data_IF_801352512562
#
_entry.id   IF_801352512562
#
_cell.length_a   1.000
_cell.length_b   1.000
_cell.length_c   1.000
_cell.angle_alpha   90.00
_cell.angle_beta   90.00
_cell.angle_gamma   90.00
#
_symmetry.space_group_name_H-M   'P 1'
#
loop_
_entity.id
_entity.type
_entity.pdbx_description
1 polymer ?
#
# COMPACT_ATOMS: atom_id res chain seq x y z
N UNK A 1 -8.60 32.37 -2.16
CA UNK A 1 -8.81 31.29 -2.97
C UNK A 1 -7.96 30.09 -1.98
N UNK A 2 -8.99 29.35 -1.62
CA UNK A 2 -8.55 28.40 -0.82
C UNK A 2 -6.97 27.28 -1.31
N UNK A 3 -6.56 26.79 -0.81
CA UNK A 3 -5.56 25.63 -1.65
C UNK A 3 -6.21 24.43 -1.09
N UNK A 4 -6.40 23.61 -2.44
CA UNK A 4 -6.97 22.51 -2.99
C UNK A 4 -5.88 21.37 -2.78
N UNK A 5 -6.40 20.45 -1.99
CA UNK A 5 -5.54 19.21 -1.69
C UNK A 5 -5.77 18.54 -3.00
N UNK A 6 -4.28 17.93 -3.04
CA UNK A 6 -4.01 16.74 -4.16
C UNK A 6 -5.24 16.16 -4.75
N UNK A 7 -6.39 16.15 -4.97
CA UNK A 7 -7.66 15.01 -4.86
C UNK A 7 -8.81 16.16 -5.37
N UNK A 8 -8.47 17.63 -5.20
CA UNK A 8 -9.71 18.65 -5.30
C UNK A 8 -10.67 18.97 -4.23
N UNK A 9 -10.18 18.34 -2.69
CA UNK A 9 -10.59 19.19 -1.58
C UNK A 9 -10.58 20.37 -1.29
N UNK A 10 -11.12 21.02 -1.22
CA UNK A 10 -10.87 22.54 -0.16
C UNK A 10 -10.60 22.30 1.39
N UNK A 11 -9.19 22.70 1.55
CA UNK A 11 -8.59 22.82 2.45
C UNK A 11 -9.29 23.93 3.95
N UNK A 12 -9.23 23.43 4.92
CA UNK A 12 -9.98 24.69 5.70
C UNK A 12 -8.60 25.44 6.01
N UNK A 13 -8.70 26.84 6.22
CA UNK A 13 -7.61 27.52 6.32
C UNK A 13 -7.41 27.91 7.94
N UNK A 14 -5.61 26.80 7.94
CA UNK A 14 -5.62 27.23 9.25
C UNK A 14 -3.78 27.68 8.87
N UNK A 15 -3.25 28.09 9.43
CA UNK A 15 -1.94 28.97 9.49
C UNK A 15 -0.99 28.00 10.03
N UNK A 16 -0.09 27.30 9.37
CA UNK A 16 1.25 26.43 9.91
C UNK A 16 1.67 25.25 9.06
N UNK A 17 1.59 24.79 8.07
CA UNK A 17 1.87 23.63 7.81
C UNK A 17 2.91 23.47 6.85
N UNK A 18 4.49 23.25 8.21
CA UNK A 18 5.82 23.36 7.48
C UNK A 18 5.46 22.32 6.67
N UNK A 19 6.47 22.29 5.58
CA UNK A 19 7.09 21.41 4.42
C UNK A 19 8.00 20.09 4.40
N UNK A 20 7.19 18.99 5.40
CA UNK A 20 7.44 17.82 5.92
C UNK A 20 7.75 16.55 4.69
N UNK A 21 8.35 17.11 3.49
CA UNK A 21 7.90 16.13 2.51
C UNK A 21 8.86 15.06 2.18
N UNK A 22 9.13 14.31 3.20
CA UNK A 22 10.49 13.58 3.61
C UNK A 22 10.29 13.08 4.75
N UNK A 23 9.75 11.59 4.82
CA UNK A 23 9.98 10.48 5.78
C UNK A 23 8.34 9.97 5.52
N UNK A 24 7.70 9.84 4.96
CA UNK A 24 7.15 8.74 4.58
C UNK A 24 7.90 7.70 3.62
N UNK A 25 8.42 6.97 4.24
CA UNK A 25 8.82 5.37 3.79
C UNK A 25 7.58 4.73 3.35
N UNK A 26 7.39 5.14 2.06
CA UNK A 26 6.41 4.21 0.72
C UNK A 26 6.36 3.12 0.80
N UNK A 27 5.47 2.09 0.95
CA UNK A 27 5.51 0.78 1.39
C UNK A 27 6.35 0.17 0.23
N UNK A 28 7.59 -0.68 0.80
CA UNK A 28 8.14 -1.26 0.38
C UNK A 28 7.60 -2.86 -0.12
N UNK A 29 7.83 -3.10 -1.13
CA UNK A 29 6.93 -4.50 -1.37
C UNK A 29 8.44 -5.38 -0.99
N UNK A 30 8.74 -5.60 -0.42
CA UNK A 30 9.73 -6.95 -0.46
C UNK A 30 8.85 -8.18 0.05
N UNK A 31 8.82 -9.23 -1.21
CA UNK A 31 8.37 -10.26 -2.03
C UNK A 31 8.23 -10.95 -1.07
N UNK A 32 7.22 -11.48 -0.58
CA UNK A 32 6.71 -13.56 -0.80
C UNK A 32 6.44 -13.29 -2.19
N UNK A 33 7.39 -14.42 -2.55
CA UNK A 33 7.13 -15.07 -4.09
C UNK A 33 7.24 -14.87 -5.19
N UNK A 34 8.04 -13.71 -5.64
CA UNK A 34 8.59 -13.61 -6.32
C UNK A 34 10.29 -12.48 -6.34
N UNK A 35 11.02 -12.67 -6.90
CA UNK A 35 12.46 -12.64 -7.53
C UNK A 35 12.28 -11.23 -7.97
N UNK A 36 11.05 -10.64 -8.56
CA UNK A 36 10.79 -9.80 -9.69
C UNK A 36 10.73 -8.72 -8.44
N UNK A 37 11.15 -6.98 -8.93
CA UNK A 37 10.79 -5.65 -8.05
C UNK A 37 10.06 -4.96 -9.04
N UNK A 38 8.64 -5.06 -9.24
CA UNK A 38 7.92 -4.42 -9.39
C UNK A 38 8.00 -2.96 -9.21
N UNK A 39 7.56 -1.84 -9.45
CA UNK A 39 7.29 -0.93 -8.99
C UNK A 39 5.97 0.08 -9.92
N UNK A 40 4.90 0.49 -9.07
CA UNK A 40 3.57 1.17 -9.90
C UNK A 40 4.46 2.47 -9.79
N UNK A 41 4.46 3.09 -10.68
CA UNK A 41 4.56 4.46 -11.42
C UNK A 41 4.02 5.36 -10.16
N UNK A 42 3.15 5.19 -10.06
CA UNK A 42 1.89 6.19 -9.19
C UNK A 42 2.02 6.25 -8.12
N UNK A 43 3.03 5.18 -7.40
CA UNK A 43 3.77 5.71 -5.97
C UNK A 43 5.37 6.21 -6.00
N UNK A 44 5.46 6.94 -6.89
CA UNK A 44 6.45 8.10 -7.24
C UNK A 44 6.79 8.91 -5.92
N UNK A 45 8.01 8.85 -4.99
CA UNK A 45 8.17 9.65 -4.34
C UNK A 45 8.16 11.13 -4.18
N UNK A 46 9.13 11.24 -5.05
CA UNK A 46 9.23 12.37 -5.95
C UNK A 46 8.84 12.72 -7.49
N UNK A 47 8.70 14.04 -7.05
CA UNK A 47 7.77 14.16 -9.10
C UNK A 47 8.35 15.38 -9.19
N UNK A 48 8.87 16.55 -10.21
CA UNK A 48 9.59 17.56 -10.60
C UNK A 48 9.16 17.99 -11.27
N UNK A 49 8.64 19.61 -11.58
CA UNK A 49 8.53 20.15 -12.87
C UNK A 49 7.43 19.72 -13.78
N UNK A 50 7.46 19.48 -14.84
CA UNK A 50 6.24 18.77 -15.91
C UNK A 50 5.05 17.50 -15.38
N UNK A 51 5.89 16.58 -14.86
CA UNK A 51 5.40 15.25 -14.54
C UNK A 51 4.39 15.76 -13.56
N UNK A 52 3.07 14.53 -13.97
CA UNK A 52 1.89 15.06 -13.42
C UNK A 52 1.30 13.33 -12.54
N UNK A 53 0.53 12.88 -11.85
CA UNK A 53 -0.04 11.53 -11.57
C UNK A 53 -1.53 11.73 -11.86
N UNK A 54 -1.34 11.19 -13.25
CA UNK A 54 -3.11 11.05 -13.81
C UNK A 54 -3.69 9.76 -13.54
N UNK A 55 -5.13 9.50 -13.39
CA UNK A 55 -6.01 8.69 -12.62
C UNK A 55 -6.18 8.05 -14.29
N UNK A 56 -6.19 6.90 -14.40
CA UNK A 56 -6.45 5.72 -15.71
C UNK A 56 -6.52 4.47 -15.10
N UNK A 57 -7.99 4.29 -15.84
CA UNK A 57 -8.10 2.89 -15.28
C UNK A 57 -8.04 1.59 -16.01
N UNK A 58 -6.79 1.93 -17.15
CA UNK A 58 -6.11 0.89 -17.63
C UNK A 58 -5.09 0.64 -17.62
N UNK A 59 -4.28 1.28 -16.09
CA UNK A 59 -2.98 1.56 -15.75
C UNK A 59 -3.01 0.88 -14.68
N UNK A 60 -1.80 0.30 -14.05
CA UNK A 60 -1.74 -0.70 -12.69
C UNK A 60 -1.59 0.18 -12.10
N UNK A 61 -2.26 -0.38 -11.23
CA UNK A 61 -3.18 0.40 -9.89
C UNK A 61 -3.71 1.74 -10.46
N UNK A 62 -4.54 2.10 -11.24
CA UNK A 62 -5.10 2.71 -11.64
C UNK A 62 -4.79 4.49 -12.07
N UNK A 63 -3.70 4.59 -12.00
CA UNK A 63 -3.25 5.76 -11.92
C UNK A 63 -1.68 5.62 -12.92
N UNK A 64 -1.22 6.63 -13.86
CA UNK A 64 -0.28 6.62 -14.45
C UNK A 64 0.90 7.94 -13.96
N UNK A 65 1.84 7.70 -14.06
CA UNK A 65 3.12 9.30 -14.34
C UNK A 65 2.76 9.74 -15.75
N UNK A 66 2.48 10.94 -15.80
CA UNK A 66 2.30 11.15 -17.19
C UNK A 66 3.15 12.68 -17.40
N UNK A 67 3.90 13.43 -18.60
CA UNK A 67 4.58 14.27 -19.05
C UNK A 67 3.75 14.89 -20.00
N UNK A 68 3.30 15.82 -19.83
CA UNK A 68 2.08 16.38 -21.13
C UNK A 68 3.08 16.71 -21.93
N UNK A 69 2.74 16.71 -23.73
CA UNK A 69 3.05 16.87 -24.64
C UNK A 69 2.63 18.68 -24.56
N UNK A 70 4.12 19.21 -24.80
CA UNK A 70 4.27 20.34 -24.93
C UNK A 70 4.69 21.07 -26.36
N UNK A 71 5.33 20.13 -27.03
CA UNK A 71 5.80 20.39 -28.11
C UNK A 71 7.73 20.96 -27.58
N UNK A 72 7.87 20.43 -26.86
CA UNK A 72 9.39 20.41 -26.08
C UNK A 72 9.95 19.56 -26.84
N UNK A 73 11.19 20.40 -27.17
CA UNK A 73 13.04 19.61 -28.32
C UNK A 73 12.94 18.56 -27.14
N UNK A 74 13.52 17.21 -28.00
CA UNK A 74 14.13 16.23 -27.68
C UNK A 74 16.15 16.32 -26.62
N UNK A 75 15.98 15.78 -25.45
CA UNK A 75 16.93 16.18 -25.34
C UNK A 75 18.05 15.31 -25.85
N UNK A 76 19.49 15.24 -25.80
CA UNK A 76 20.40 15.05 -26.73
C UNK A 76 20.74 13.75 -25.72
N UNK A 77 20.90 14.07 -24.36
CA UNK A 77 21.04 13.23 -22.83
C UNK A 77 20.51 13.78 -22.03
N UNK A 78 20.56 12.95 -20.56
CA UNK A 78 20.59 13.40 -19.46
C UNK A 78 21.13 14.07 -18.68
N UNK A 79 20.59 15.09 -17.98
CA UNK A 79 21.09 15.71 -17.05
C UNK A 79 21.40 15.51 -15.55
N UNK A 80 22.69 15.66 -15.00
CA UNK A 80 22.67 15.44 -13.82
C UNK A 80 21.51 15.96 -12.93
N UNK A 81 21.01 17.13 -12.83
CA UNK A 81 20.12 17.77 -12.16
C UNK A 81 19.20 18.30 -13.20
N UNK A 82 18.28 17.64 -13.39
CA UNK A 82 17.21 17.87 -14.69
C UNK A 82 15.85 18.59 -13.72
N UNK A 83 15.17 19.44 -14.13
CA UNK A 83 14.08 20.01 -13.84
C UNK A 83 12.89 19.26 -13.83
N UNK A 84 13.23 18.13 -14.92
CA UNK A 84 11.68 17.36 -15.02
C UNK A 84 12.22 15.98 -15.02
N UNK A 85 11.18 15.27 -13.39
CA UNK A 85 11.58 13.93 -13.38
C UNK A 85 10.79 13.46 -12.37
N UNK A 86 10.40 11.90 -12.08
CA UNK A 86 10.01 11.74 -11.12
C UNK A 86 10.78 10.48 -10.38
N UNK A 87 10.81 10.11 -8.95
CA UNK A 87 11.72 8.69 -8.67
C UNK A 87 10.62 7.96 -7.63
N UNK A 88 11.35 6.91 -7.86
CA UNK A 88 10.41 5.76 -6.99
C UNK A 88 12.01 4.50 -6.47
N UNK A 89 11.13 4.17 -5.36
CA UNK A 89 12.35 3.86 -4.36
C UNK A 89 12.06 1.71 -3.83
N UNK A 90 13.25 1.37 -4.23
CA UNK A 90 13.28 -0.37 -4.34
C UNK A 90 14.45 -0.72 -3.57
N UNK A 91 14.28 -2.32 -3.03
CA UNK A 91 15.99 -2.54 -2.39
C UNK A 91 16.00 -3.42 -4.18
N UNK A 92 17.16 -3.27 -3.84
CA UNK A 92 17.90 -4.72 -4.52
C UNK A 92 19.36 -5.36 -4.06
N UNK A 93 19.23 -6.65 -4.67
CA UNK A 93 20.89 -7.08 -4.50
C UNK A 93 22.11 -6.50 -5.40
N UNK A 94 23.21 -6.59 -4.46
CA UNK A 94 24.49 -6.48 -4.92
C UNK A 94 24.86 -7.62 -6.05
N UNK A 95 25.80 -6.97 -6.98
CA UNK A 95 25.88 -7.67 -8.08
C UNK A 95 24.90 -8.67 -8.75
N UNK A 96 23.89 -8.66 -8.21
CA UNK A 96 22.65 -9.81 -9.08
C UNK A 96 22.37 -8.81 -10.41
N UNK A 97 22.28 -9.34 -11.75
CA UNK A 97 21.70 -8.76 -12.70
C UNK A 97 20.21 -8.46 -12.86
N UNK A 98 19.76 -7.19 -13.39
CA UNK A 98 18.73 -6.77 -13.60
C UNK A 98 18.12 -6.48 -15.08
N UNK A 99 17.48 -7.13 -15.49
CA UNK A 99 16.55 -6.31 -16.83
C UNK A 99 15.80 -5.20 -16.72
N UNK A 100 16.18 -4.31 -17.30
CA UNK A 100 15.05 -2.93 -17.34
C UNK A 100 13.89 -3.39 -17.69
N UNK A 101 12.29 -3.18 -17.63
CA UNK A 101 11.80 -3.10 -18.07
C UNK A 101 10.49 -1.90 -17.80
N UNK A 102 10.16 -1.57 -19.22
CA UNK A 102 9.03 -0.05 -18.67
C UNK A 102 7.64 -0.27 -19.16
N UNK A 103 6.36 -0.19 -19.03
CA UNK A 103 5.37 0.00 -19.48
C UNK A 103 4.64 1.97 -19.46
N UNK A 104 4.60 1.77 -20.68
CA UNK A 104 4.43 3.20 -21.32
C UNK A 104 3.21 3.49 -22.27
N UNK A 105 2.93 4.51 -22.62
CA UNK A 105 2.05 4.72 -24.11
C UNK A 105 3.12 6.15 -24.16
N UNK A 106 2.70 6.60 -25.61
CA UNK A 106 3.02 7.89 -26.48
C UNK A 106 2.06 8.68 -26.31
N UNK A 107 1.80 10.28 -25.91
CA UNK A 107 0.57 10.87 -26.27
C UNK A 107 0.20 10.75 -28.14
N UNK A 108 -0.98 10.52 -28.30
CA UNK A 108 -1.43 10.37 -29.71
C UNK A 108 -0.56 9.38 -30.62
N UNK A 109 -0.02 8.27 -29.65
CA UNK A 109 0.39 7.15 -30.21
C UNK A 109 1.53 7.96 -31.11
N UNK A 110 2.13 9.17 -30.98
CA UNK A 110 3.74 9.51 -31.50
C UNK A 110 4.65 8.99 -31.15
N UNK A 111 5.51 8.66 -32.01
CA UNK A 111 7.18 8.19 -31.68
C UNK A 111 7.78 9.07 -31.12
N UNK A 112 7.55 10.64 -31.63
CA UNK A 112 8.35 11.41 -30.80
C UNK A 112 8.14 12.02 -29.19
N UNK A 113 7.03 11.24 -29.11
CA UNK A 113 6.30 11.35 -27.40
C UNK A 113 6.85 10.57 -26.50
N UNK A 114 7.99 9.44 -26.86
CA UNK A 114 7.80 7.86 -26.59
C UNK A 114 8.69 7.16 -25.73
N UNK A 115 10.20 8.44 -25.55
CA UNK A 115 11.00 7.79 -24.87
C UNK A 115 11.63 8.75 -23.49
N UNK A 116 12.44 7.52 -22.33
CA UNK A 116 12.79 8.10 -21.32
C UNK A 116 14.22 8.12 -20.89
N UNK A 117 14.84 8.87 -20.30
CA UNK A 117 16.10 8.71 -19.16
C UNK A 117 16.11 8.44 -17.97
N UNK A 118 16.77 7.08 -18.11
CA UNK A 118 16.70 6.32 -16.95
C UNK A 118 17.96 6.39 -15.77
N UNK A 119 18.03 6.38 -14.93
CA UNK A 119 19.25 6.29 -13.84
C UNK A 119 18.59 5.73 -12.81
N UNK A 120 19.69 5.68 -11.55
CA UNK A 120 19.84 4.64 -10.72
C UNK A 120 20.55 5.41 -9.74
N UNK A 121 20.27 5.13 -8.41
CA UNK A 121 21.40 5.59 -7.09
C UNK A 121 22.76 5.24 -7.19
N UNK A 122 22.39 3.93 -7.07
CA UNK A 122 23.81 2.62 -6.77
C UNK A 122 24.42 1.70 -8.30
N UNK A 123 24.03 1.99 -9.42
CA UNK A 123 24.18 1.18 -10.24
C UNK A 123 25.67 1.40 -10.65
N UNK A 124 25.83 -0.15 -11.22
CA UNK A 124 27.22 -0.31 -11.86
C UNK A 124 26.92 -1.28 -13.38
N UNK A 125 28.32 -1.60 -13.99
CA UNK A 125 28.22 -2.46 -15.19
C UNK A 125 28.59 -3.54 -14.53
N UNK A 126 28.63 -4.91 -15.38
CA UNK A 126 29.10 -6.14 -15.22
C UNK A 126 30.70 -6.25 -14.40
N UNK A 127 31.43 -5.22 -14.88
CA UNK A 127 32.56 -4.80 -14.44
C UNK A 127 32.56 -4.08 -13.10
N UNK A 128 31.58 -4.09 -12.66
CA UNK A 128 31.22 -2.98 -11.38
C UNK A 128 32.04 -1.18 -11.42
N UNK A 129 32.25 -1.15 -12.69
CA UNK A 129 32.47 0.17 -12.89
C UNK A 129 30.70 1.33 -12.76
N UNK A 130 31.19 2.36 -11.67
CA UNK A 130 29.56 2.96 -11.97
C UNK A 130 29.05 3.40 -12.87
N UNK A 131 27.91 3.26 -13.89
CA UNK A 131 26.80 3.06 -15.06
C UNK A 131 25.52 3.67 -14.61
N UNK A 132 24.62 4.50 -15.43
CA UNK A 132 23.90 5.14 -15.03
C UNK A 132 22.94 5.84 -13.77
N UNK A 133 24.36 6.41 -13.31
CA UNK A 133 23.76 7.38 -11.82
C UNK A 133 23.11 8.56 -11.57
N UNK A 134 22.39 8.38 -11.24
CA UNK A 134 21.35 10.13 -10.53
C UNK A 134 22.48 10.78 -9.98
N UNK A 135 22.55 11.90 -10.38
CA UNK A 135 23.92 13.02 -10.13
C UNK A 135 24.34 13.09 -11.69
N UNK A 136 24.81 12.58 -11.97
CA UNK A 136 25.83 12.47 -14.05
C UNK A 136 24.52 12.82 -15.06
N UNK A 137 25.29 12.60 -16.04
CA UNK A 137 24.89 12.76 -17.01
C UNK A 137 24.96 11.58 -18.03
N UNK A 138 24.81 10.12 -17.56
CA UNK A 138 25.12 9.23 -17.71
C UNK A 138 23.85 8.41 -17.37
N UNK A 139 22.87 8.11 -18.25
CA UNK A 139 21.33 7.65 -18.36
C UNK A 139 21.66 6.03 -19.16
N UNK A 140 20.65 5.04 -19.02
CA UNK A 140 20.02 4.36 -20.11
C UNK A 140 18.94 4.95 -20.60
N UNK A 141 18.59 4.51 -21.85
CA UNK A 141 16.99 4.90 -22.73
C UNK A 141 16.44 3.91 -22.70
N UNK A 142 15.13 4.40 -22.73
CA UNK A 142 13.87 3.10 -22.90
C UNK A 142 13.14 4.31 -23.68
N UNK A 143 12.93 3.33 -25.21
CA UNK A 143 12.14 4.14 -26.17
C UNK A 143 11.41 2.86 -26.60
N UNK A 144 10.20 3.63 -26.58
CA UNK A 144 8.99 2.76 -26.65
C UNK A 144 8.59 1.92 -28.04
N UNK A 145 8.99 2.86 -29.41
CA UNK A 145 9.28 2.63 -30.23
C UNK A 145 10.92 1.80 -30.97
N UNK A 146 10.74 0.25 -31.09
CA UNK A 146 11.76 -0.67 -30.64
C UNK A 146 12.53 -0.31 -32.12
N UNK A 147 11.81 0.33 -32.85
CA UNK A 147 12.61 0.49 -34.95
C UNK A 147 11.88 1.30 -35.18
N UNK A 148 12.83 2.17 -36.14
CA UNK A 148 12.05 2.96 -36.76
C UNK A 148 10.73 2.74 -38.02
N UNK A 149 10.47 3.73 -37.63
CA UNK A 149 8.84 3.26 -38.64
C UNK A 149 7.88 1.62 -38.11
N UNK A 150 8.49 1.24 -36.97
CA UNK A 150 7.44 0.13 -36.28
C UNK A 150 6.45 0.51 -35.19
N UNK A 151 6.58 1.82 -35.55
CA UNK A 151 5.16 2.73 -34.58
C UNK A 151 5.08 2.26 -32.95
N UNK A 152 4.21 3.14 -32.75
CA UNK A 152 3.55 2.83 -31.15
C UNK A 152 2.17 2.83 -31.17
N UNK A 153 1.65 2.27 -29.88
CA UNK A 153 0.18 2.31 -29.87
C UNK A 153 -0.39 1.70 -28.56
N UNK A 154 -1.30 2.41 -27.77
CA UNK A 154 -1.51 2.21 -26.74
C UNK A 154 -0.19 2.11 -25.87
N UNK A 155 -0.40 1.25 -24.89
CA UNK A 155 0.43 0.70 -23.82
C UNK A 155 1.44 -0.34 -24.13
N UNK A 156 2.47 -0.65 -23.70
CA UNK A 156 3.63 -1.49 -24.50
C UNK A 156 4.72 -1.60 -23.51
N UNK A 157 5.02 -2.78 -23.47
CA UNK A 157 6.74 -2.99 -22.45
C UNK A 157 8.01 -2.58 -23.49
N UNK A 158 9.15 -2.25 -22.86
CA UNK A 158 9.83 -2.34 -23.14
C UNK A 158 11.44 -2.32 -22.72
N UNK A 159 12.31 -2.50 -23.07
CA UNK A 159 13.41 -2.62 -21.99
C UNK A 159 14.21 -1.23 -22.85
N UNK A 160 15.60 -1.41 -22.04
CA UNK A 160 16.51 -0.41 -22.52
C UNK A 160 17.53 -0.68 -24.08
N UNK A 161 16.90 -1.63 -24.95
CA UNK A 161 17.65 -2.03 -26.12
C UNK A 161 16.74 -0.94 -27.37
N UNK A 162 17.16 -0.79 -28.81
CA UNK A 162 16.75 -0.46 -29.62
C UNK A 162 16.99 -1.41 -31.18
N UNK A 163 16.20 -1.69 -31.56
CA UNK A 163 15.44 -3.14 -32.74
C UNK A 163 15.01 -4.00 -32.37
N UNK A 164 13.88 -4.25 -32.95
CA UNK A 164 13.17 -5.30 -33.28
C UNK A 164 14.25 -6.54 -32.55
N UNK A 165 13.09 -6.69 -31.19
CA UNK A 165 13.92 -8.32 -30.26
C UNK A 165 14.80 -8.01 -29.84
N UNK A 166 15.71 -6.54 -29.80
CA UNK A 166 17.11 -6.61 -29.60
C UNK A 166 16.81 -6.09 -27.75
N UNK A 167 17.71 -6.92 -26.89
CA UNK A 167 17.80 -6.59 -25.47
C UNK A 167 18.28 -5.96 -25.32
N UNK A 168 18.41 -4.57 -24.39
CA UNK A 168 19.91 -3.57 -23.81
C UNK A 168 20.85 -4.15 -23.13
N UNK A 169 21.30 -3.60 -22.39
CA UNK A 169 22.42 -4.23 -21.34
C UNK A 169 21.31 -4.35 -19.91
N UNK A 170 21.71 -5.14 -19.09
CA UNK A 170 20.97 -5.18 -17.67
C UNK A 170 21.64 -3.89 -16.65
N UNK A 171 20.79 -3.93 -15.95
CA UNK A 171 21.63 -3.33 -14.72
C UNK A 171 22.51 -4.11 -13.63
N UNK A 172 23.25 -3.68 -12.85
CA UNK A 172 24.17 -4.34 -11.69
C UNK A 172 23.79 -3.05 -10.51
N UNK A 173 23.94 -3.70 -8.98
CA UNK A 173 24.07 -2.51 -8.10
C UNK A 173 25.16 -2.97 -6.91
N UNK A 174 26.07 -1.87 -6.54
CA UNK A 174 27.26 -2.31 -6.02
C UNK A 174 27.56 -2.20 -4.65
N UNK A 175 25.76 -2.27 -4.02
CA UNK A 175 25.24 -2.47 -2.73
C UNK A 175 23.78 -2.96 -2.49
N UNK A 176 23.96 -4.00 -1.75
CA UNK A 176 22.20 -4.39 -1.33
C UNK A 176 21.74 -3.65 -0.33
N UNK A 177 20.49 -3.40 -0.67
CA UNK A 177 19.04 -2.42 -0.18
C UNK A 177 18.99 -1.57 -0.76
N UNK A 178 18.55 -0.33 -0.30
CA UNK A 178 17.88 0.57 -0.95
C UNK A 178 18.29 1.30 -1.92
N UNK A 179 17.77 1.46 -2.80
CA UNK A 179 17.95 2.31 -4.45
C UNK A 179 16.81 3.52 -4.57
N UNK A 180 17.17 4.02 -5.47
CA UNK A 180 16.34 4.98 -5.81
C UNK A 180 16.55 4.76 -7.73
N UNK A 181 15.47 4.70 -8.33
CA UNK A 181 15.58 4.74 -9.55
C UNK A 181 14.73 6.37 -10.01
N UNK A 182 15.29 7.06 -11.01
CA UNK A 182 15.03 8.27 -11.81
C UNK A 182 14.59 8.10 -12.84
N UNK A 183 13.34 8.21 -13.39
CA UNK A 183 13.16 8.82 -15.15
C UNK A 183 13.12 10.44 -15.45
N UNK A 184 13.50 10.66 -16.20
CA UNK A 184 13.91 11.90 -16.69
C UNK A 184 13.15 12.35 -17.83
N UNK A 185 12.82 13.23 -18.32
CA UNK A 185 12.29 13.23 -19.82
C UNK A 185 13.05 13.35 -21.06
N UNK A 186 13.06 12.50 -21.86
CA UNK A 186 13.64 12.94 -22.70
C UNK A 186 13.13 13.36 -24.45
N UNK A 187 12.17 12.92 -24.32
CA UNK A 187 11.14 13.67 -25.12
C UNK A 187 9.68 13.81 -23.78
N UNK A 188 8.79 14.85 -24.59
CA UNK A 188 7.42 14.99 -23.67
C UNK A 188 6.29 14.23 -23.99
N UNK A 189 5.18 14.28 -23.65
CA UNK A 189 3.98 13.50 -23.73
C UNK A 189 4.67 11.57 -23.66
N UNK A 190 4.88 11.51 -23.17
CA UNK A 190 6.01 10.20 -22.49
C UNK A 190 4.51 9.88 -21.07
N UNK A 191 4.41 8.74 -21.26
CA UNK A 191 4.00 7.90 -19.95
C UNK A 191 3.61 6.93 -19.52
N UNK A 192 3.82 6.83 -17.97
CA UNK A 192 4.45 5.51 -17.63
C UNK A 192 3.70 5.04 -16.10
N UNK A 193 3.04 3.65 -16.29
CA UNK A 193 2.44 2.74 -14.89
C UNK A 193 3.42 2.36 -14.39
N UNK A 194 3.93 1.31 -15.14
CA UNK A 194 4.99 0.30 -14.31
C UNK A 194 6.12 0.61 -15.04
N UNK A 195 7.25 0.33 -13.72
CA UNK A 195 8.58 -0.29 -13.79
C UNK A 195 9.12 -1.73 -12.95
N UNK A 196 9.66 -1.88 -14.07
CA UNK A 196 9.96 -3.63 -13.36
C UNK A 196 11.60 -3.57 -13.67
N UNK A 197 12.30 -3.84 -12.47
CA UNK A 197 13.47 -4.52 -12.45
C UNK A 197 13.96 -6.25 -12.38
N UNK A 198 13.76 -7.00 -13.52
CA UNK A 198 13.71 -8.63 -13.27
C UNK A 198 14.96 -9.31 -13.16
N UNK A 199 15.07 -10.04 -12.25
CA UNK A 199 16.48 -11.00 -12.38
C UNK A 199 16.40 -12.32 -12.93
N UNK A 200 15.05 -12.63 -12.88
CA UNK A 200 14.96 -13.88 -13.62
C UNK A 200 13.35 -14.18 -14.66
N UNK A 201 12.39 -14.12 -14.40
CA UNK A 201 10.86 -14.20 -15.21
C UNK A 201 11.53 -13.44 -16.21
N UNK A 202 11.36 -12.03 -16.15
CA UNK A 202 11.15 -11.44 -17.50
C UNK A 202 12.84 -11.24 -18.12
N UNK A 203 13.43 -11.43 -17.42
CA UNK A 203 15.18 -11.50 -17.63
C UNK A 203 15.52 -11.25 -19.57
N UNK A 204 15.29 -12.12 -19.93
CA UNK A 204 15.22 -12.17 -21.49
C UNK A 204 13.97 -12.18 -22.34
N UNK A 205 12.85 -11.99 -21.89
CA UNK A 205 11.18 -11.80 -22.39
C UNK A 205 10.70 -10.43 -21.65
N UNK A 206 9.85 -9.31 -22.66
CA UNK A 206 8.99 -9.16 -21.56
C UNK A 206 7.44 -9.43 -21.08
N UNK A 207 7.08 -8.39 -19.94
CA UNK A 207 6.28 -9.38 -19.49
C UNK A 207 4.93 -9.38 -20.68
N UNK A 208 5.03 -8.33 -21.21
CA UNK A 208 3.47 -8.15 -22.01
C UNK A 208 4.11 -7.76 -23.61
N UNK A 209 3.39 -7.72 -24.68
CA UNK A 209 3.24 -6.74 -26.00
C UNK A 209 4.00 -5.11 -25.75
N UNK A 210 4.54 -5.36 -26.93
CA UNK A 210 5.03 -3.83 -27.33
C UNK A 210 4.06 -2.97 -27.70
N UNK A 211 3.10 -3.61 -27.93
CA UNK A 211 1.54 -2.63 -28.18
C UNK A 211 0.58 -2.69 -27.85
N UNK A 212 -0.75 -2.02 -27.72
CA UNK A 212 -2.01 -2.41 -27.12
C UNK A 212 -1.55 -3.44 -25.98
N UNK A 213 -0.96 -3.60 -25.26
CA UNK A 213 -0.60 -4.63 -23.96
C UNK A 213 -1.53 -3.62 -22.83
N UNK A 214 -2.02 -4.87 -22.86
CA UNK A 214 -3.10 -5.48 -21.25
C UNK A 214 -2.79 -5.98 -20.15
N UNK A 215 -1.23 -6.47 -20.11
CA UNK A 215 -0.50 -7.17 -19.14
C UNK A 215 -0.23 -5.90 -17.76
N UNK A 216 -0.26 -6.00 -16.94
CA UNK A 216 -0.14 -5.41 -15.62
C UNK A 216 0.59 -6.78 -14.64
N UNK A 217 1.98 -6.50 -14.67
CA UNK A 217 2.40 -7.02 -13.61
C UNK A 217 2.42 -6.72 -11.99
N UNK A 218 1.93 -7.95 -11.35
CA UNK A 218 1.95 -7.38 -9.78
C UNK A 218 2.65 -7.12 -9.21
N UNK A 219 2.56 -5.92 -8.46
CA UNK A 219 3.76 -6.04 -6.91
C UNK A 219 3.58 -7.43 -6.52
N UNK A 220 4.97 -7.57 -5.95
CA UNK A 220 4.93 -8.72 -5.20
C UNK A 220 4.19 -8.66 -4.00
N UNK A 221 3.26 -9.79 -3.45
CA UNK A 221 2.10 -9.91 -2.74
C UNK A 221 0.57 -9.31 -3.34
N UNK A 222 0.98 -8.46 -4.20
CA UNK A 222 -0.31 -7.81 -4.89
C UNK A 222 -0.94 -9.47 -5.81
N UNK A 223 -0.07 -10.42 -5.86
CA UNK A 223 -0.52 -11.32 -6.54
C UNK A 223 -2.25 -12.11 -6.04
N UNK A 224 -3.03 -11.78 -6.33
CA UNK A 224 -4.82 -12.45 -6.74
C UNK A 224 -4.67 -10.95 -7.94
N UNK A 225 -5.23 -11.36 -9.26
CA UNK A 225 -6.53 -10.98 -9.44
C UNK A 225 -7.82 -10.65 -8.65
N UNK A 226 -8.37 -9.63 -8.64
CA UNK A 226 -9.05 -9.57 -7.10
C UNK A 226 -9.94 -10.54 -6.71
N UNK A 227 -9.38 -11.30 -6.02
CA UNK A 227 -10.23 -12.46 -4.81
C UNK A 227 -11.04 -11.49 -5.07
N UNK A 228 -12.36 -12.48 -5.32
CA UNK A 228 -13.84 -11.71 -4.00
C UNK A 228 -13.50 -11.55 -3.20
N UNK A 229 -13.61 -10.18 -2.44
CA UNK A 229 -12.63 -9.70 -1.40
C UNK A 229 -13.23 -10.82 -0.41
N UNK A 230 -11.97 -11.18 0.63
CA UNK A 230 -11.82 -12.78 1.32
C UNK A 230 -12.01 -12.36 2.60
N UNK A 231 -12.62 -13.33 3.36
CA UNK A 231 -11.96 -12.88 4.82
C UNK A 231 -10.69 -12.42 5.09
N UNK A 232 -11.08 -11.70 5.90
CA UNK A 232 -9.54 -11.18 6.46
C UNK A 232 -9.61 -11.80 8.00
N UNK A 233 -8.86 -12.34 8.07
CA UNK A 233 -8.35 -13.72 9.72
C UNK A 233 -7.58 -12.89 10.58
N UNK A 234 -7.44 -12.40 11.42
CA UNK A 234 -6.36 -12.28 12.31
C UNK A 234 -6.27 -12.73 13.71
N UNK A 235 -5.90 -14.61 13.96
CA UNK A 235 -5.21 -14.65 15.00
C UNK A 235 -4.45 -14.07 16.25
N UNK A 236 -4.67 -13.53 17.39
CA UNK A 236 -3.96 -13.25 18.01
C UNK A 236 -2.36 -13.99 17.94
N UNK A 237 -2.45 -15.04 18.01
CA UNK A 237 -1.16 -15.85 17.98
C UNK A 237 0.00 -15.25 16.89
N UNK A 238 -0.65 -14.41 15.76
CA UNK A 238 -0.28 -13.95 14.64
C UNK A 238 0.51 -13.12 14.64
N UNK A 239 0.12 -11.91 15.23
CA UNK A 239 0.36 -10.88 15.76
C UNK A 239 1.58 -10.63 16.23
N UNK A 240 2.28 -9.60 15.29
CA UNK A 240 3.92 -9.80 15.33
C UNK A 240 3.58 -8.48 16.58
N UNK A 241 4.98 -9.17 17.49
CA UNK A 241 5.51 -8.33 18.66
C UNK A 241 5.58 -6.68 18.50
N UNK A 242 5.77 -6.11 17.12
CA UNK A 242 6.32 -4.61 16.99
C UNK A 242 4.95 -4.22 16.78
N UNK A 243 4.00 -4.84 16.95
CA UNK A 243 2.66 -3.81 16.76
C UNK A 243 1.56 -3.79 18.27
N UNK A 244 2.37 -4.98 19.18
CA UNK A 244 2.03 -4.82 20.73
C UNK A 244 2.64 -3.61 21.52
N UNK A 245 2.10 -2.49 21.75
CA UNK A 245 2.22 -1.71 22.96
C UNK A 245 1.88 -1.39 24.24
N UNK A 246 2.75 -0.89 25.10
CA UNK A 246 2.41 -0.14 26.29
C UNK A 246 1.45 -1.42 27.53
N UNK A 247 0.36 -1.75 27.78
CA UNK A 247 -0.11 -2.93 28.36
C UNK A 247 -0.57 -3.95 28.42
N UNK A 248 -0.41 -4.10 26.33
CA UNK A 248 -0.93 -5.59 25.68
C UNK A 248 0.21 -6.20 25.97
N UNK A 249 -0.40 -7.79 25.74
CA UNK A 249 0.62 -9.12 25.55
C UNK A 249 0.00 -9.90 25.01
N UNK A 250 0.74 -11.16 24.50
CA UNK A 250 0.56 -12.08 23.97
C UNK A 250 0.00 -13.26 25.69
N UNK A 251 -1.41 -13.55 25.95
CA UNK A 251 -1.51 -14.74 26.85
C UNK A 251 -2.04 -16.13 26.58
N UNK A 252 -0.85 -16.64 27.24
CA UNK A 252 -1.62 -18.16 26.81
C UNK A 252 -3.16 -18.53 27.39
N UNK A 253 -3.54 -19.41 26.25
CA UNK A 253 -5.43 -19.34 26.93
C UNK A 253 -5.52 -20.24 26.18
N UNK A 254 -5.68 -21.88 26.52
CA UNK A 254 -6.13 -22.92 26.15
C UNK A 254 -7.82 -23.15 25.49
N UNK A 255 -8.40 -21.98 25.92
CA UNK A 255 -9.53 -21.46 25.39
C UNK A 255 -9.87 -20.68 24.29
N UNK A 256 -8.48 -20.30 24.16
CA UNK A 256 -8.31 -19.02 22.80
C UNK A 256 -8.11 -19.76 21.41
N UNK A 257 -8.58 -19.32 20.08
CA UNK A 257 -8.05 -19.41 18.55
C UNK A 257 -6.35 -19.85 19.05
N UNK A 258 -5.71 -21.08 18.56
CA UNK A 258 -4.71 -21.14 18.57
C UNK A 258 -3.81 -21.17 19.59
N UNK A 259 -4.87 -21.22 21.13
CA UNK A 259 -4.30 -21.34 22.65
C UNK A 259 -3.46 -19.81 23.28
N UNK A 260 -4.15 -18.59 22.19
CA UNK A 260 -2.85 -17.43 22.37
C UNK A 260 -4.41 -16.35 22.27
N UNK A 261 -4.19 -15.47 23.03
CA UNK A 261 -4.91 -14.44 23.21
C UNK A 261 -4.03 -13.11 23.16
N UNK A 262 -4.78 -11.96 22.48
CA UNK A 262 -4.56 -10.78 23.18
C UNK A 262 -4.87 -10.06 24.26
N UNK A 263 -4.27 -9.95 25.31
CA UNK A 263 -4.54 -9.37 26.99
C UNK A 263 -4.01 -7.91 27.26
N UNK A 264 -4.46 -7.91 27.37
CA UNK A 264 -4.78 -5.70 28.64
C UNK A 264 -5.18 -6.36 29.76
N UNK A 265 -4.40 -6.74 30.87
CA UNK A 265 -4.61 -6.90 31.80
C UNK A 265 -5.64 -6.07 32.96
N UNK A 266 -6.51 -6.30 33.50
CA UNK A 266 -7.34 -6.13 34.48
C UNK A 266 -6.19 -5.16 36.11
N UNK A 267 -5.65 -3.77 35.88
CA UNK A 267 -5.29 -2.92 36.40
C UNK A 267 -5.89 -1.98 37.40
N UNK A 268 -7.19 -1.94 36.94
CA UNK A 268 -8.35 -0.96 37.16
C UNK A 268 -7.75 0.21 37.03
N UNK A 269 -7.70 0.10 35.98
CA UNK A 269 -7.55 1.66 34.71
C UNK A 269 -8.53 2.12 34.94
N UNK A 270 -9.07 3.23 34.94
CA UNK A 270 -10.37 4.72 34.54
C UNK A 270 -10.64 3.84 32.62
N UNK A 271 -11.71 3.93 33.14
CA UNK A 271 -12.32 3.87 31.26
C UNK A 271 -11.85 5.27 30.93
N UNK A 272 -11.24 4.99 29.58
CA UNK A 272 -11.15 5.81 28.76
C UNK A 272 -12.60 6.66 27.70
N UNK A 273 -12.64 7.68 27.65
CA UNK A 273 -14.26 7.84 27.57
C UNK A 273 -14.12 8.07 25.76
N UNK A 274 -12.78 8.66 25.29
CA UNK A 274 -12.99 8.66 23.56
C UNK A 274 -11.58 8.00 23.17
N UNK A 275 -11.55 7.83 21.99
CA UNK A 275 -9.99 7.19 21.40
C UNK A 275 -9.14 8.30 21.31
N UNK A 276 -8.15 8.32 21.74
CA UNK A 276 -6.49 8.86 21.62
C UNK A 276 -6.11 8.96 20.39
N UNK A 277 -5.65 10.10 19.98
CA UNK A 277 -4.70 10.78 19.06
C UNK A 277 -3.92 9.84 18.64
N UNK A 278 -3.27 9.74 20.28
CA UNK A 278 -1.82 9.25 20.67
C UNK A 278 -1.51 8.07 21.55
N UNK A 279 -2.19 6.99 21.56
CA UNK A 279 -2.22 6.08 22.95
C UNK A 279 -0.78 5.61 22.85
N UNK A 280 -0.79 5.64 24.42
CA UNK A 280 0.88 4.74 25.11
C UNK A 280 0.51 3.51 25.17
N UNK A 281 -0.40 2.78 24.89
CA UNK A 281 -1.08 1.26 25.09
C UNK A 281 -2.51 0.74 24.14
N UNK A 282 -1.71 -0.12 23.13
CA UNK A 282 -2.94 -0.40 22.10
C UNK A 282 -2.18 -1.27 21.18
N UNK A 283 -2.86 -2.12 20.55
CA UNK A 283 -2.52 -3.10 19.18
C UNK A 283 -2.86 -2.82 18.03
N UNK A 284 -1.95 -2.76 17.34
CA UNK A 284 -1.60 -2.43 15.27
C UNK A 284 -1.34 -3.46 14.87
N UNK A 285 -2.89 -3.81 14.29
CA UNK A 285 -2.83 -4.86 13.17
C UNK A 285 -2.77 -4.66 12.03
N UNK A 286 -1.70 -5.22 11.13
CA UNK A 286 -1.90 -4.92 9.49
C UNK A 286 -2.61 -5.82 8.76
N UNK A 287 -3.37 -5.70 7.79
CA UNK A 287 -4.19 -6.31 6.49
C UNK A 287 -4.21 -5.67 5.42
N UNK A 288 -4.43 -6.57 4.10
CA UNK A 288 -4.92 -6.18 3.35
C UNK A 288 -6.35 -5.81 3.03
N UNK A 289 -6.59 -4.77 2.33
CA UNK A 289 -7.99 -4.13 1.93
C UNK A 289 -7.97 -3.74 0.41
N UNK A 290 -9.01 -3.90 -0.10
CA UNK A 290 -9.63 -3.48 -1.40
C UNK A 290 -10.44 -2.43 -1.75
N UNK A 291 -9.90 -1.35 -1.89
CA UNK A 291 -10.61 0.35 -2.44
C UNK A 291 -11.81 0.60 -3.05
N UNK A 292 -12.83 0.26 -2.53
CA UNK A 292 -14.24 0.52 -2.53
C UNK A 292 -15.26 -0.64 -2.09
N UNK A 293 -14.44 -1.60 -1.76
CA UNK A 293 -15.17 -2.21 -0.75
C UNK A 293 -15.79 -1.82 0.41
N UNK A 294 -16.76 -2.93 0.98
CA UNK A 294 -17.62 -2.91 2.35
C UNK A 294 -16.68 -3.73 3.06
N UNK A 295 -16.38 -3.23 4.23
CA UNK A 295 -15.76 -4.43 4.97
C UNK A 295 -16.24 -4.45 6.56
N UNK A 296 -16.59 -5.21 7.53
CA UNK A 296 -17.11 -5.56 8.70
C UNK A 296 -16.25 -5.75 9.60
N UNK A 297 -15.73 -5.09 10.99
CA UNK A 297 -14.73 -5.59 11.66
C UNK A 297 -15.63 -6.00 13.10
N UNK A 298 -15.14 -7.46 13.14
CA UNK A 298 -15.58 -8.24 14.35
C UNK A 298 -14.37 -8.53 15.01
N UNK A 299 -14.57 -8.30 16.70
CA UNK A 299 -13.74 -9.21 17.52
C UNK A 299 -14.30 -10.27 17.91
N UNK A 300 -13.55 -11.25 18.06
CA UNK A 300 -13.89 -12.26 19.36
C UNK A 300 -13.00 -11.64 20.91
N UNK A 301 -13.74 -11.25 21.41
CA UNK A 301 -13.51 -10.64 23.01
C UNK A 301 -14.42 -11.78 24.03
N UNK A 302 -13.47 -11.52 25.51
CA UNK A 302 -13.34 -12.26 26.49
C UNK A 302 -13.04 -11.03 27.68
N UNK A 303 -14.28 -10.11 28.30
CA UNK A 303 -13.36 -9.57 29.65
C UNK A 303 -13.15 -10.09 30.89
N UNK A 304 -12.34 -9.97 31.11
CA UNK A 304 -11.53 -10.93 32.53
C UNK A 304 -12.74 -10.75 33.54
N UNK A 305 -13.14 -12.01 34.18
CA UNK A 305 -14.27 -11.73 35.50
C UNK A 305 -15.69 -11.46 35.01
N UNK A 306 -15.92 -12.13 33.40
CA UNK A 306 -17.06 -11.60 33.09
C UNK A 306 -18.24 -10.28 33.25
N UNK A 307 -16.98 -8.90 33.55
CA UNK A 307 -17.13 -7.88 34.06
C UNK A 307 -17.55 -6.83 33.08
N UNK A 308 -18.80 -6.03 32.71
CA UNK A 308 -18.97 -5.02 32.17
C UNK A 308 -17.85 -3.88 32.80
N UNK A 309 -16.55 -3.82 33.28
CA UNK A 309 -15.90 -3.04 33.49
C UNK A 309 -14.69 -3.10 32.49
N UNK A 310 -14.62 -4.02 31.88
CA UNK A 310 -13.37 -5.06 31.64
C UNK A 310 -13.68 -5.56 29.86
N UNK A 311 -14.69 -4.74 29.40
CA UNK A 311 -15.63 -5.58 28.16
C UNK A 311 -15.23 -4.52 26.56
N UNK A 312 -14.55 -3.90 26.41
CA UNK A 312 -14.38 -2.81 25.81
C UNK A 312 -13.10 -1.99 25.14
N UNK A 313 -13.53 -2.07 23.43
CA UNK A 313 -12.14 -1.29 23.23
C UNK A 313 -12.49 -0.70 22.08
N UNK A 314 -11.37 0.63 21.86
CA UNK A 314 -12.06 1.58 21.11
C UNK A 314 -11.12 0.47 19.78
N UNK A 315 -11.31 1.15 18.18
CA UNK A 315 -10.62 0.67 17.40
C UNK A 315 -10.90 1.90 16.13
N UNK A 316 -9.08 2.09 15.13
CA UNK A 316 -9.11 3.01 14.21
C UNK A 316 -8.20 2.50 13.40
N UNK A 317 -8.18 3.15 12.30
CA UNK A 317 -8.08 3.32 10.39
C UNK A 317 -6.87 3.54 10.27
N UNK A 318 -5.34 2.75 9.36
CA UNK A 318 -4.96 4.14 8.95
C UNK A 318 -5.14 4.84 7.50
N UNK A 319 -6.11 4.41 6.89
CA UNK A 319 -6.89 5.09 5.76
C UNK A 319 -8.53 4.76 5.26
N UNK A 320 -9.46 4.11 6.85
CA UNK A 320 -10.75 4.45 6.76
C UNK A 320 -11.16 5.30 6.16
N UNK A 321 -12.52 5.24 5.28
CA UNK A 321 -13.53 6.11 4.88
C UNK A 321 -14.53 5.38 4.62
N UNK A 322 -15.88 6.01 5.24
CA UNK A 322 -16.78 5.85 4.58
C UNK A 322 -17.82 5.59 3.23
N UNK A 323 -18.87 5.19 2.99
CA UNK A 323 -19.53 5.39 2.00
C UNK A 323 -19.33 6.15 1.06
N UNK A 324 -19.47 7.47 1.64
CA UNK A 324 -19.21 8.85 0.63
C UNK A 324 -17.79 9.15 0.27
N UNK A 325 -16.91 8.90 1.27
CA UNK A 325 -15.76 8.85 0.94
C UNK A 325 -14.75 9.65 2.11
N UNK A 326 -15.31 10.03 2.75
CA UNK A 326 -14.96 10.92 4.07
C UNK A 326 -14.25 10.21 5.04
N UNK A 327 -13.07 10.70 5.32
CA UNK A 327 -12.21 9.97 6.10
C UNK A 327 -12.90 9.54 7.72
N UNK A 328 -12.92 8.28 8.24
CA UNK A 328 -13.62 7.16 8.96
C UNK A 328 -12.43 6.47 9.85
N UNK A 329 -12.64 7.34 11.11
CA UNK A 329 -11.87 7.05 12.78
C UNK A 329 -10.46 6.56 12.31
N UNK A 330 -9.83 7.31 11.60
CA UNK A 330 -8.49 7.34 11.54
C UNK A 330 -7.62 7.64 12.40
N UNK A 331 -6.38 6.69 12.15
CA UNK A 331 -5.23 6.60 13.43
C UNK A 331 -4.75 8.56 13.68
N UNK A 332 -4.50 8.49 14.48
CA UNK A 332 -3.43 10.05 14.92
C UNK A 332 -4.56 11.04 14.91
N UNK A 333 -5.85 10.63 15.24
CA UNK A 333 -7.48 11.41 15.62
C UNK A 333 -8.13 10.81 16.82
N UNK A 334 -8.67 11.54 17.69
CA UNK A 334 -9.70 11.43 18.39
C UNK A 334 -10.91 10.46 18.04
N UNK A 335 -11.20 10.27 16.63
CA UNK A 335 -12.09 9.70 16.34
C UNK A 335 -12.02 8.13 16.04
N UNK A 336 -12.87 7.23 16.35
CA UNK A 336 -12.54 5.77 16.31
C UNK A 336 -14.46 5.17 17.10
N UNK A 337 -14.34 4.14 16.71
CA UNK A 337 -15.16 3.72 16.86
C UNK A 337 -15.38 2.07 18.48
N UNK A 338 -16.36 1.94 19.19
CA UNK A 338 -16.49 1.61 20.15
C UNK A 338 -16.70 -0.09 20.34
N UNK A 339 -15.77 -1.15 20.29
CA UNK A 339 -16.40 -2.21 20.26
C UNK A 339 -16.82 -3.02 21.15
N UNK A 340 -17.64 -3.39 21.58
CA UNK A 340 -18.51 -3.42 23.43
C UNK A 340 -19.11 -4.75 23.57
N UNK A 341 -18.46 -5.99 24.20
CA UNK A 341 -19.19 -7.34 24.33
C UNK A 341 -19.97 -7.52 24.72
N UNK A 342 -20.91 -6.32 25.91
CA UNK A 342 -22.10 -5.75 26.42
C UNK A 342 -22.91 -5.49 25.06
N UNK A 343 -23.25 -5.87 24.18
CA UNK A 343 -23.88 -5.32 23.36
C UNK A 343 -25.22 -4.60 23.89
N UNK A 344 -25.73 -4.43 24.73
CA UNK A 344 -27.01 -4.00 24.94
C UNK A 344 -26.96 -3.64 26.34
N UNK A 345 -27.14 -2.43 27.14
CA UNK A 345 -27.97 -2.22 28.44
C UNK A 345 -28.40 -3.68 29.02
N UNK A 346 -27.60 -4.37 29.78
CA UNK A 346 -28.33 -5.35 31.08
C UNK A 346 -28.33 -6.83 29.68
N UNK A 347 -27.43 -6.78 28.81
CA UNK A 347 -27.07 -8.14 27.85
C UNK A 347 -26.64 -9.04 29.09
N UNK A 348 -26.68 -9.93 28.99
CA UNK A 348 -25.61 -11.16 29.69
C UNK A 348 -24.31 -11.09 28.89
N UNK A 349 -23.16 -11.26 29.76
CA UNK A 349 -22.06 -11.61 29.43
C UNK A 349 -20.98 -12.93 29.85
N UNK A 350 -20.85 -13.60 29.04
CA UNK A 350 -19.46 -14.77 29.68
C UNK A 350 -19.16 -15.32 28.44
N UNK A 351 -17.49 -15.62 28.90
CA UNK A 351 -16.12 -16.43 28.14
C UNK A 351 -16.61 -15.30 26.60
N UNK A 352 -16.22 -16.21 25.87
CA UNK A 352 -15.78 -15.22 24.61
C UNK A 352 -17.27 -15.15 23.53
N UNK A 353 -17.17 -13.79 23.64
CA UNK A 353 -18.03 -13.25 22.09
C UNK A 353 -17.58 -13.03 20.82
N UNK A 354 -18.50 -13.10 19.77
CA UNK A 354 -18.34 -12.07 18.94
C UNK A 354 -18.95 -11.01 18.78
N UNK A 355 -18.62 -9.48 18.83
CA UNK A 355 -18.94 -8.53 18.81
C UNK A 355 -18.36 -7.35 17.79
N UNK A 356 -19.26 -6.28 16.95
CA UNK A 356 -18.54 -5.02 15.98
C UNK A 356 -18.77 -4.03 16.56
N UNK A 357 -18.73 -3.07 16.02
CA UNK A 357 -18.91 -1.53 16.77
C UNK A 357 -20.20 -1.13 16.35
N UNK A 358 -21.15 -1.52 16.69
CA UNK A 358 -22.35 -1.49 16.56
C UNK A 358 -22.59 -1.40 18.68
N UNK A 359 -24.07 -1.00 18.64
CA UNK A 359 -24.63 -1.19 19.95
C UNK A 359 -25.70 -1.26 19.47
N UNK A 360 -26.30 -2.68 20.24
CA UNK A 360 -27.67 -3.06 20.36
C UNK A 360 -28.29 -3.21 18.34
N UNK A 361 -27.30 -3.37 17.83
CA UNK A 361 -27.49 -3.28 15.81
C UNK A 361 -26.31 -3.25 14.88
N UNK A 362 -25.70 -4.35 14.29
CA UNK A 362 -24.99 -4.15 13.56
C UNK A 362 -24.35 -3.12 13.25
N UNK A 363 -22.90 -2.71 13.29
CA UNK A 363 -22.14 -1.35 12.97
C UNK A 363 -22.35 -0.48 11.57
N UNK A 364 -21.82 0.52 11.25
CA UNK A 364 -21.59 0.99 9.76
C UNK A 364 -20.27 0.14 9.07
N UNK A 365 -20.64 -0.42 7.73
CA UNK A 365 -19.40 -1.03 6.64
C UNK A 365 -18.40 0.23 6.65
N UNK A 366 -17.03 -0.54 7.35
CA UNK A 366 -15.80 0.45 6.38
C UNK A 366 -15.16 0.75 5.07
N UNK A 367 -14.82 1.34 4.73
CA UNK A 367 -14.40 1.63 2.97
C UNK A 367 -12.59 1.74 3.49
N UNK A 368 -12.24 1.47 1.86
CA UNK A 368 -10.56 1.88 1.89
C UNK A 368 -10.84 3.25 0.46
N UNK A 369 -10.52 3.83 0.47
CA UNK A 369 -10.09 4.79 -0.85
C UNK A 369 -9.11 4.03 -1.45
N UNK A 370 -7.71 3.03 -1.20
CA UNK A 370 -6.75 2.82 -2.25
C UNK A 370 -6.74 0.89 -1.56
N UNK A 371 -6.71 0.29 -2.47
CA UNK A 371 -5.99 -1.35 -2.25
C UNK A 371 -4.59 -1.12 -2.04
N UNK A 372 -4.44 -2.23 -0.63
CA UNK A 372 -3.57 -2.36 -0.09
C UNK A 372 -3.31 -2.48 1.24
N UNK A 373 -1.95 -2.52 1.58
CA UNK A 373 -2.32 -2.85 3.61
C UNK A 373 -2.66 -1.23 4.31
N UNK A 374 -3.31 -1.80 5.01
CA UNK A 374 -4.19 -1.13 6.06
C UNK A 374 -3.79 -1.85 7.67
N UNK A 375 -3.71 -0.72 8.67
CA UNK A 375 -4.19 -0.65 9.67
C UNK A 375 -5.22 -0.99 10.68
N UNK A 376 -5.45 -1.62 11.53
CA UNK A 376 -6.29 -1.51 12.12
C UNK A 376 -5.57 -1.28 13.70
N UNK A 377 -6.00 -0.29 14.66
CA UNK A 377 -5.51 -0.21 15.98
C UNK A 377 -6.72 -0.26 16.97
N UNK A 378 -6.35 -1.34 17.94
CA UNK A 378 -7.49 -1.84 18.65
C UNK A 378 -6.48 -0.60 20.49
N UNK A 379 -7.33 0.58 20.50
CA UNK A 379 -6.84 0.65 22.02
C UNK A 379 -7.60 0.47 23.20
N UNK A 380 -7.30 0.17 24.14
CA UNK A 380 -8.60 0.03 25.39
C UNK A 380 -8.92 0.95 25.83
N UNK A 381 -10.29 0.60 26.00
CA UNK A 381 -11.41 1.34 26.40
C UNK A 381 -11.60 0.99 27.72
N UNK A 382 -11.76 -0.09 27.96
CA UNK A 382 -11.37 -0.85 29.01
C UNK A 382 -10.75 -1.80 29.17
N UNK A 383 -9.56 -1.85 30.67
CA UNK A 383 -8.81 -3.13 31.07
C UNK A 383 -9.42 -4.11 31.28
N UNK A 384 -8.50 -5.23 31.25
CA UNK A 384 -9.07 -6.52 31.70
C UNK A 384 -9.30 -7.16 30.11
N UNK A 385 -9.65 -6.51 29.24
CA UNK A 385 -10.10 -7.03 27.93
C UNK A 385 -9.36 -8.01 27.06
N UNK A 386 -9.69 -9.22 26.77
CA UNK A 386 -8.94 -10.32 25.78
C UNK A 386 -9.24 -10.35 24.51
N UNK A 387 -8.65 -10.61 23.49
CA UNK A 387 -9.23 -10.57 22.32
C UNK A 387 -8.03 -12.15 21.67
N UNK A 388 -8.92 -12.92 20.88
CA UNK A 388 -8.01 -13.84 20.47
C UNK A 388 -8.35 -14.29 18.65
N UNK A 389 -9.48 -13.44 18.14
CA UNK A 389 -9.75 -13.33 16.73
C UNK A 389 -10.37 -12.21 16.23
N UNK A 390 -9.77 -11.86 15.03
CA UNK A 390 -10.13 -10.13 14.56
C UNK A 390 -10.99 -10.55 12.74
N UNK A 391 -11.97 -10.60 12.36
CA UNK A 391 -12.43 -10.60 11.30
C UNK A 391 -13.01 -9.38 10.89
N UNK A 392 -11.68 -9.06 9.60
CA UNK A 392 -12.57 -7.99 8.84
C UNK A 392 -13.11 -8.65 7.53
N UNK A 393 -14.42 -8.57 7.40
CA UNK A 393 -15.04 -9.13 6.88
C UNK A 393 -15.86 -8.35 5.32
N UNK A 394 -15.21 -8.64 4.14
CA UNK A 394 -15.97 -8.16 3.05
C UNK A 394 -17.28 -8.78 2.77
N UNK A 395 -17.49 -10.06 2.63
CA UNK A 395 -18.42 -10.83 2.56
C UNK A 395 -19.82 -11.91 3.59
N UNK A 396 -18.71 -12.89 3.70
CA UNK A 396 -19.32 -13.70 4.88
C UNK A 396 -20.39 -13.48 5.95
N UNK A 397 -19.33 -12.42 6.61
CA UNK A 397 -19.81 -11.93 7.92
C UNK A 397 -20.12 -10.37 8.02
N UNK A 398 -20.25 -9.96 6.69
CA UNK A 398 -20.20 -8.33 6.65
C UNK A 398 -21.50 -7.98 7.13
N UNK A 399 -22.74 -8.63 7.28
CA UNK A 399 -24.08 -8.48 7.84
C UNK A 399 -24.22 -9.47 8.48
N UNK A 400 -23.19 -10.38 9.01
CA UNK A 400 -24.09 -11.75 10.29
C UNK A 400 -22.71 -11.54 11.06
N UNK A 401 -22.77 -11.60 12.53
CA UNK A 401 -21.53 -12.49 13.21
C UNK A 401 -20.77 -13.34 13.04
N UNK A 402 -19.79 -13.85 13.13
CA UNK A 402 -19.18 -14.90 12.68
C UNK A 402 -19.52 -16.23 13.96
N UNK A 403 -20.40 -15.47 15.29
CA UNK A 403 -20.47 -16.48 16.42
C UNK A 403 -21.62 -15.26 17.14
N UNK A 404 -21.62 -16.51 18.40
CA UNK A 404 -22.51 -15.78 19.45
C UNK A 404 -22.08 -14.40 20.45
N UNK A 405 -22.66 -13.74 20.56
CA UNK A 405 -22.15 -12.86 21.53
C UNK A 405 -21.82 -13.01 23.13
N UNK A 406 -22.20 -14.43 23.71
CA UNK A 406 -21.51 -15.13 24.70
C UNK A 406 -21.46 -16.53 24.54
N UNK A 407 -20.36 -16.64 25.58
CA UNK A 407 -20.48 -18.57 25.51
C UNK A 407 -20.05 -19.10 24.01
N UNK A 408 -19.69 -18.25 23.38
CA UNK A 408 -19.24 -19.07 21.93
C UNK A 408 -18.15 -19.76 21.69
N UNK A 409 -17.57 -20.78 21.02
CA UNK A 409 -16.67 -21.37 20.54
C UNK A 409 -16.83 -21.24 19.00
N UNK A 410 -17.18 -20.47 18.14
CA UNK A 410 -16.55 -20.28 16.93
C UNK A 410 -15.64 -19.65 16.24
N UNK A 411 -14.56 -20.84 16.07
CA UNK A 411 -13.29 -20.16 15.53
C UNK A 411 -13.25 -20.22 14.34
N UNK A 412 -13.12 -18.94 13.52
CA UNK A 412 -13.20 -18.75 12.01
C UNK A 412 -11.80 -19.27 11.54
N UNK A 413 -11.84 -19.94 10.47
CA UNK A 413 -10.47 -20.28 10.07
C UNK A 413 -10.65 -19.61 8.45
#
# INVERSE_FOLDING_TARGET
MGTIDFFGATLPQAAGYDVGANEASGPVVTGGGSDEIVLYAFTATAIAGTWTRIPDATAAGGARIGNPDAGAAKLTGALANPANYFELAFDAEAGRPYRLWVRGRADGDYWGNDSVFVQFSGSVDAAGSPAWRIGSTSSTVVNLEDCSGCGVSGWGWQDNGYGAGVLGPVVYFAASGRQTIRIQTREDGFSIDQVLLSPATYLARPPGALKNDTTIVPLPGAGTTPSAPSEVIVYASTVPASGIHGGWMLVPDSTAANGIALGNADLGAPKIAAPLASPSSYVDVAFEAQAGVAYHVWLRMRAQGDSFANDSVYVQLSGGVDQSGQPLDRLGTAAGEAVVLQDSTGAPLAGWGWNDTGWASLGASIYFAATGTQTLRIQQREDGILIDQIVISPSRYLTTSPGALTNDQTIVK
#
